data_IF_002698817575
#
_entry.id   IF_002698817575
#
_cell.length_a   1.000
_cell.length_b   1.000
_cell.length_c   1.000
_cell.angle_alpha   90.00
_cell.angle_beta   90.00
_cell.angle_gamma   90.00
#
_symmetry.space_group_name_H-M   'P 1'
#
loop_
_entity.id
_entity.type
_entity.pdbx_description
1 polymer ?
#
# COMPACT_ATOMS: atom_id res chain seq x y z
N UNK A 1 4.73 -7.09 14.41
CA UNK A 1 3.63 -7.23 14.01
C UNK A 1 2.64 -8.09 14.21
N UNK A 2 1.56 -6.84 13.98
CA UNK A 2 0.61 -7.68 13.83
C UNK A 2 0.06 -9.29 12.97
N UNK A 3 0.03 -10.42 13.72
CA UNK A 3 -0.31 -11.55 13.22
C UNK A 3 -0.74 -11.19 11.84
N UNK A 4 -1.95 -10.79 11.88
CA UNK A 4 -2.57 -10.47 10.07
C UNK A 4 -1.69 -10.10 9.24
N UNK A 5 -0.84 -9.54 9.26
CA UNK A 5 0.00 -8.93 8.58
C UNK A 5 1.17 -10.05 7.69
N UNK A 6 1.29 -10.90 8.61
CA UNK A 6 2.05 -12.31 8.39
C UNK A 6 1.18 -13.09 7.73
N UNK A 7 -0.02 -13.09 7.63
CA UNK A 7 -1.03 -13.90 6.89
C UNK A 7 -0.77 -13.03 5.75
N UNK A 8 -1.10 -11.71 5.46
CA UNK A 8 -1.22 -11.03 4.12
C UNK A 8 -0.15 -11.15 3.46
N UNK A 9 0.92 -10.79 4.00
CA UNK A 9 2.18 -11.40 3.36
C UNK A 9 2.54 -12.80 2.52
N UNK A 10 2.26 -13.78 3.31
CA UNK A 10 1.92 -15.24 2.92
C UNK A 10 1.23 -15.31 1.96
N UNK A 11 -0.05 -14.85 1.75
CA UNK A 11 -0.92 -14.75 0.55
C UNK A 11 -0.27 -13.71 -0.45
N UNK A 12 -0.13 -13.25 -0.59
CA UNK A 12 0.81 -12.13 -1.36
C UNK A 12 1.70 -13.06 -1.93
N UNK A 13 2.46 -13.45 -1.14
CA UNK A 13 3.76 -14.65 -1.71
C UNK A 13 3.68 -15.34 -2.82
N UNK A 14 2.09 -16.17 -2.19
CA UNK A 14 1.63 -17.65 -2.74
C UNK A 14 1.70 -17.14 -4.04
N UNK A 15 0.39 -15.97 -4.24
CA UNK A 15 0.00 -15.27 -5.28
C UNK A 15 1.09 -14.63 -6.24
N UNK A 16 1.81 -14.53 -5.87
CA UNK A 16 3.03 -13.97 -7.03
C UNK A 16 3.97 -15.08 -7.44
N UNK A 17 3.74 -15.85 -6.68
CA UNK A 17 4.48 -17.21 -7.21
C UNK A 17 4.32 -17.99 -8.04
N UNK A 18 2.64 -18.26 -8.22
CA UNK A 18 1.98 -18.71 -9.04
C UNK A 18 1.52 -18.05 -10.55
N UNK A 19 1.46 -16.55 -9.99
CA UNK A 19 1.18 -15.55 -11.23
C UNK A 19 2.16 -15.52 -12.41
N UNK A 20 1.50 -15.66 -13.70
CA UNK A 20 2.53 -15.54 -14.84
C UNK A 20 3.17 -13.57 -14.89
N UNK A 21 4.42 -13.86 -15.84
CA UNK A 21 5.20 -12.99 -15.03
C UNK A 21 4.63 -11.79 -15.39
N UNK A 22 3.81 -11.58 -16.70
CA UNK A 22 2.34 -10.28 -17.29
C UNK A 22 1.46 -10.76 -16.54
N UNK A 23 0.75 -9.71 -16.76
CA UNK A 23 -0.90 -9.99 -16.09
C UNK A 23 -1.45 -8.74 -16.79
N UNK A 24 -2.82 -8.98 -17.30
CA UNK A 24 -3.64 -8.11 -17.52
C UNK A 24 -3.90 -6.89 -16.58
N UNK A 25 -3.80 -5.90 -16.52
CA UNK A 25 -3.54 -4.54 -15.49
C UNK A 25 -4.91 -4.22 -15.86
N UNK A 26 -5.90 -4.09 -16.87
CA UNK A 26 -7.31 -3.30 -17.61
C UNK A 26 -7.29 -4.49 -18.35
N UNK A 27 -8.94 -4.44 -18.59
CA UNK A 27 -9.85 -5.34 -19.30
C UNK A 27 -10.85 -4.22 -19.44
N UNK A 28 -11.24 -4.70 -20.73
CA UNK A 28 -12.77 -4.23 -21.48
C UNK A 28 -13.91 -4.68 -21.41
N UNK A 29 -14.49 -4.08 -21.88
CA UNK A 29 -16.54 -4.89 -21.77
C UNK A 29 -16.63 -5.94 -21.81
N UNK A 30 -15.71 -7.14 -22.40
CA UNK A 30 -15.99 -8.35 -22.87
C UNK A 30 -15.12 -9.00 -21.61
N UNK A 31 -14.06 -8.49 -20.97
CA UNK A 31 -12.79 -9.25 -20.12
C UNK A 31 -11.79 -9.69 -20.61
N UNK A 32 -11.68 -8.98 -22.01
CA UNK A 32 -10.30 -9.36 -22.46
C UNK A 32 -9.43 -8.11 -21.94
N UNK A 33 -8.12 -8.55 -22.05
CA UNK A 33 -7.04 -7.92 -21.04
C UNK A 33 -6.72 -6.48 -22.54
N UNK A 34 -6.63 -5.05 -22.25
CA UNK A 34 -5.84 -4.42 -23.34
C UNK A 34 -4.60 -3.66 -22.34
N UNK A 35 -4.49 -3.92 -21.72
CA UNK A 35 -3.58 -3.53 -21.07
C UNK A 35 -2.70 -4.45 -19.92
N UNK A 36 -1.21 -4.87 -20.20
CA UNK A 36 -0.55 -5.22 -19.76
C UNK A 36 0.50 -4.91 -18.76
N UNK A 37 0.99 -5.57 -17.53
CA UNK A 37 1.91 -5.35 -16.54
C UNK A 37 2.46 -6.42 -15.90
N UNK A 38 3.40 -5.78 -15.39
CA UNK A 38 4.24 -7.06 -14.53
C UNK A 38 3.69 -7.73 -13.40
N UNK A 39 3.80 -8.93 -12.88
CA UNK A 39 3.23 -9.48 -11.85
C UNK A 39 3.15 -8.49 -10.30
N UNK A 40 4.00 -8.19 -10.46
CA UNK A 40 3.93 -7.27 -8.83
C UNK A 40 3.54 -6.07 -9.02
N UNK A 41 2.81 -5.85 -10.07
CA UNK A 41 1.76 -4.61 -9.73
C UNK A 41 0.48 -4.64 -9.41
N UNK A 42 0.26 -5.93 -9.03
CA UNK A 42 -1.03 -6.72 -8.43
C UNK A 42 -1.21 -6.17 -6.94
N UNK A 43 0.12 -6.35 -6.15
CA UNK A 43 0.42 -5.80 -4.85
C UNK A 43 1.32 -4.62 -4.54
N UNK A 44 1.44 -3.94 -5.78
CA UNK A 44 2.66 -3.06 -5.37
C UNK A 44 2.27 -2.13 -4.00
N UNK A 45 0.96 -1.67 -4.46
CA UNK A 45 -0.14 -0.73 -3.57
C UNK A 45 -0.41 -0.73 -2.82
N UNK A 46 -1.00 -1.75 -2.44
CA UNK A 46 -1.18 -2.73 -0.76
C UNK A 46 0.19 -2.64 -0.23
N UNK A 47 1.62 -3.37 -0.72
CA UNK A 47 2.91 -3.52 -0.35
C UNK A 47 2.99 -2.21 0.52
N UNK A 48 3.23 -0.76 -0.71
CA UNK A 48 3.72 -0.16 0.08
C UNK A 48 2.84 0.84 0.78
N UNK A 49 1.65 1.08 0.56
CA UNK A 49 0.84 1.16 2.32
C UNK A 49 0.89 0.57 3.41
N UNK A 50 1.20 -0.65 2.92
CA UNK A 50 1.27 -1.36 4.32
C UNK A 50 2.92 -0.83 5.02
N UNK A 51 3.78 -0.98 4.25
CA UNK A 51 4.87 -1.14 4.65
C UNK A 51 5.44 0.31 5.34
N UNK A 52 4.73 1.34 4.02
CA UNK A 52 4.97 2.92 5.43
C UNK A 52 3.99 2.87 6.40
N UNK A 53 2.86 2.57 6.19
CA UNK A 53 1.75 2.67 7.48
C UNK A 53 2.68 2.41 8.83
N UNK A 54 2.90 0.97 8.79
CA UNK A 54 3.81 0.42 10.02
C UNK A 54 5.12 1.12 10.44
N UNK A 55 5.51 1.68 8.95
CA UNK A 55 7.13 2.52 9.67
C UNK A 55 6.44 3.92 10.03
N UNK A 56 5.78 4.73 10.01
CA UNK A 56 5.59 5.76 10.30
C UNK A 56 4.91 5.25 12.00
N UNK A 57 3.98 4.82 12.18
CA UNK A 57 3.41 4.16 13.29
C UNK A 57 4.57 4.06 13.72
N UNK A 58 5.95 3.00 13.55
CA UNK A 58 6.87 2.82 14.28
C UNK A 58 7.83 3.74 14.84
N UNK A 59 8.36 4.83 13.94
CA UNK A 59 8.64 5.96 14.23
C UNK A 59 7.96 7.09 14.99
N UNK A 60 7.15 6.98 14.92
CA UNK A 60 5.88 8.28 15.72
C UNK A 60 5.78 7.83 17.13
N UNK A 61 5.42 6.30 17.28
CA UNK A 61 5.58 5.73 18.77
C UNK A 61 6.88 5.76 19.38
N UNK A 62 8.11 5.47 18.65
CA UNK A 62 9.58 5.30 18.92
C UNK A 62 9.49 6.89 19.77
N UNK A 63 9.05 7.91 19.04
CA UNK A 63 9.49 10.03 18.98
C UNK A 63 8.60 9.59 20.19
N UNK A 64 7.13 9.37 20.64
CA UNK A 64 6.31 9.68 21.40
C UNK A 64 6.84 8.97 23.10
N UNK A 65 7.62 7.42 22.97
CA UNK A 65 8.22 6.94 24.24
C UNK A 65 9.14 8.10 24.28
N UNK A 66 10.51 8.38 23.33
CA UNK A 66 11.57 9.42 23.79
C UNK A 66 10.81 11.21 24.51
N UNK A 67 9.58 11.01 24.14
CA UNK A 67 9.41 12.72 24.48
C UNK A 67 8.07 12.34 26.03
N UNK A 68 8.12 10.92 26.65
CA UNK A 68 7.38 11.13 27.28
C UNK A 68 6.28 11.11 27.32
N UNK A 69 5.45 11.14 26.07
CA UNK A 69 4.09 11.23 25.30
C UNK A 69 3.28 10.34 25.37
N UNK A 70 3.26 9.03 25.67
CA UNK A 70 3.29 7.48 25.28
C UNK A 70 1.85 7.24 26.12
N UNK A 71 1.81 8.12 27.06
CA UNK A 71 0.40 8.03 27.84
C UNK A 71 -0.60 8.55 27.60
N UNK A 72 -0.42 9.82 26.17
CA UNK A 72 -1.79 10.61 25.40
C UNK A 72 -2.62 9.34 24.37
N UNK A 73 -3.90 9.21 25.03
CA UNK A 73 -4.77 8.80 23.75
C UNK A 73 -5.31 9.50 22.80
N UNK A 74 -4.54 10.39 22.77
CA UNK A 74 -5.18 11.16 21.30
C UNK A 74 -3.69 11.28 20.22
N UNK A 75 -4.36 11.51 19.20
CA UNK A 75 -3.60 11.48 17.74
C UNK A 75 -3.24 13.21 18.62
N UNK A 76 -1.80 13.28 18.05
CA UNK A 76 -1.13 14.67 18.26
C UNK A 76 -1.16 15.44 16.63
N UNK A 77 -1.19 16.40 16.90
CA UNK A 77 -1.10 17.73 15.46
C UNK A 77 -0.13 16.91 14.56
N UNK A 78 1.42 16.26 15.00
CA UNK A 78 2.42 16.03 14.33
C UNK A 78 1.64 14.54 13.85
N UNK A 79 1.31 13.33 14.27
CA UNK A 79 0.53 12.28 13.76
C UNK A 79 -0.45 12.76 12.60
N UNK A 80 -1.48 13.29 12.49
CA UNK A 80 -2.16 13.86 11.48
C UNK A 80 -1.96 14.60 10.49
N UNK A 81 -0.57 14.90 10.72
CA UNK A 81 0.01 15.65 9.18
C UNK A 81 0.20 14.68 8.61
N UNK A 82 1.19 13.42 9.10
CA UNK A 82 1.59 12.29 8.43
C UNK A 82 0.29 11.48 8.29
N UNK A 83 -1.24 11.98 7.58
CA UNK A 83 -2.16 11.38 6.87
C UNK A 83 -2.49 11.89 5.28
N UNK A 84 -1.37 12.72 4.86
CA UNK A 84 -0.97 13.43 4.19
C UNK A 84 -0.62 12.45 2.97
N UNK A 85 0.34 11.47 3.78
CA UNK A 85 1.44 10.61 3.00
C UNK A 85 0.16 9.41 2.36
N UNK A 86 -0.48 8.77 3.17
CA UNK A 86 -1.67 8.29 2.56
C UNK A 86 -2.05 8.46 1.14
N UNK A 87 -2.62 10.13 1.29
CA UNK A 87 -3.35 10.69 0.64
C UNK A 87 -2.87 10.84 -0.81
N UNK A 88 -1.51 11.33 -0.63
CA UNK A 88 -0.91 11.36 -1.81
C UNK A 88 -0.89 10.36 -2.67
N UNK A 89 -0.37 8.82 -1.76
CA UNK A 89 -0.42 7.58 -2.49
C UNK A 89 -1.41 7.35 -3.40
N UNK A 90 -2.69 7.69 -3.16
CA UNK A 90 -4.29 7.04 -3.34
C UNK A 90 -4.14 7.75 -4.61
N UNK A 91 -3.41 9.44 -4.75
CA UNK A 91 -3.84 10.12 -5.96
C UNK A 91 -2.71 9.54 -6.78
N UNK A 92 -1.72 9.29 -6.49
CA UNK A 92 -0.25 8.42 -7.61
C UNK A 92 -0.88 7.88 -8.32
N UNK A 93 -1.35 6.63 -7.01
CA UNK A 93 -2.12 5.48 -8.11
C UNK A 93 -2.83 5.46 -8.98
N UNK A 94 -4.42 6.47 -8.41
CA UNK A 94 -5.00 7.00 -9.54
C UNK A 94 -4.92 7.40 -10.91
N UNK A 95 -3.76 7.99 -10.88
CA UNK A 95 -2.97 8.44 -11.96
C UNK A 95 -2.21 7.35 -12.67
N UNK A 96 -1.64 6.76 -12.06
CA UNK A 96 -1.08 5.43 -13.11
C UNK A 96 -1.75 4.64 -13.19
N UNK A 97 -3.06 4.19 -12.90
CA UNK A 97 -4.29 3.62 -13.25
C UNK A 97 -4.90 4.03 -14.73
N UNK A 98 -5.19 5.43 -14.40
CA UNK A 98 -5.34 6.39 -15.71
C UNK A 98 -4.62 6.02 -16.83
N UNK A 99 -3.30 6.32 -16.81
CA UNK A 99 -2.31 5.99 -17.83
C UNK A 99 -2.58 4.70 -18.24
N UNK A 100 -2.72 3.67 -17.64
CA UNK A 100 -3.18 1.65 -18.20
C UNK A 100 -4.39 1.93 -19.23
N UNK A 101 -5.27 2.72 -18.73
CA UNK A 101 -6.42 3.08 -19.72
C UNK A 101 -6.06 3.66 -20.91
N UNK A 102 -5.57 5.06 -20.40
CA UNK A 102 -5.37 5.94 -22.01
C UNK A 102 -4.58 5.73 -23.22
N UNK A 103 -3.78 4.38 -22.73
CA UNK A 103 -2.61 4.33 -23.38
C UNK A 103 -3.45 3.19 -24.33
#
# INVERSE_FOLDING_TARGET
MRSSYLIVLLEIFYYLRIAPQVVGTHFVGDNSPDSFGSKYQLFFWELLILILGESIIFVEKNWRIKNELDNLPKLLPREYRLLIIPVVIIILAGFVMYQQVSI
#
